data_IF_372001150663
#
_entry.id   IF_372001150663
#
_cell.length_a   1.000
_cell.length_b   1.000
_cell.length_c   1.000
_cell.angle_alpha   90.00
_cell.angle_beta   90.00
_cell.angle_gamma   90.00
#
_symmetry.space_group_name_H-M   'P 1'
#
loop_
_entity.id
_entity.type
_entity.pdbx_description
1 polymer ?
#
# COMPACT_ATOMS: atom_id res chain seq x y z
N UNK A 1 8.85 13.75 -6.53
CA UNK A 1 8.74 12.63 -5.98
C UNK A 1 8.67 11.78 -6.63
N UNK A 2 8.73 10.06 -6.55
CA UNK A 2 8.64 9.06 -7.29
C UNK A 2 7.53 8.29 -5.68
N UNK A 3 6.59 7.85 -6.26
CA UNK A 3 5.40 7.13 -5.52
C UNK A 3 5.40 5.30 -5.65
N UNK A 4 4.45 4.95 -5.14
CA UNK A 4 4.48 3.08 -5.51
C UNK A 4 3.04 3.40 -5.24
N UNK A 5 2.00 2.62 -6.78
CA UNK A 5 1.01 2.72 -6.47
C UNK A 5 0.27 0.96 -6.90
N UNK A 6 0.02 0.01 -5.54
CA UNK A 6 -0.47 -0.73 -5.84
C UNK A 6 -2.06 -0.68 -5.76
N UNK A 7 -2.51 -1.41 -7.13
CA UNK A 7 -3.90 -1.42 -7.29
C UNK A 7 -4.16 -2.93 -6.84
N UNK A 8 -5.23 -3.24 -6.02
CA UNK A 8 -5.84 -4.21 -5.13
C UNK A 8 -6.31 -5.16 -6.88
N UNK A 9 -6.27 -6.13 -6.93
CA UNK A 9 -7.05 -7.39 -7.35
C UNK A 9 -8.64 -7.00 -6.85
N UNK A 10 -9.38 -7.60 -7.62
CA UNK A 10 -10.94 -7.91 -7.46
C UNK A 10 -11.01 -8.99 -7.22
N UNK A 11 -9.97 -9.46 -6.08
CA UNK A 11 -10.18 -11.00 -5.35
C UNK A 11 -11.44 -11.04 -3.96
N UNK A 12 -12.12 -10.91 -4.48
CA UNK A 12 -13.64 -11.17 -3.65
C UNK A 12 -13.76 -10.42 -2.18
N UNK A 13 -14.60 -10.47 -1.37
CA UNK A 13 -14.48 -10.22 0.14
C UNK A 13 -13.41 -9.88 1.04
N UNK A 14 -12.41 -10.79 0.88
CA UNK A 14 -11.24 -10.61 1.24
C UNK A 14 -10.67 -9.65 1.29
N UNK A 15 -10.08 -9.13 -0.45
CA UNK A 15 -9.00 -8.23 -0.50
C UNK A 15 -10.23 -7.06 -0.18
N UNK A 16 -11.20 -6.75 -0.12
CA UNK A 16 -11.78 -5.45 0.17
C UNK A 16 -11.77 -5.26 2.02
N UNK A 17 -11.66 -6.69 2.77
CA UNK A 17 -11.57 -6.05 3.90
C UNK A 17 -9.76 -5.86 4.48
N UNK A 18 -9.01 -6.73 3.90
CA UNK A 18 -7.41 -6.28 3.88
C UNK A 18 -6.64 -4.74 3.49
N UNK A 19 -7.61 -4.34 2.37
CA UNK A 19 -7.66 -2.35 2.11
C UNK A 19 -8.28 -1.48 3.10
N UNK A 20 -9.53 -2.42 3.75
CA UNK A 20 -9.60 -1.91 4.45
C UNK A 20 -8.83 -1.06 5.42
N UNK A 21 -8.69 -2.13 6.48
CA UNK A 21 -7.77 -2.36 7.24
C UNK A 21 -6.36 -1.87 7.01
N UNK A 22 -5.45 -1.81 6.15
CA UNK A 22 -4.20 -1.08 5.78
C UNK A 22 -5.10 0.38 5.41
N UNK A 23 -5.75 0.75 4.61
CA UNK A 23 -6.09 2.04 5.01
C UNK A 23 -6.49 2.47 6.58
N UNK A 24 -7.13 1.63 7.29
CA UNK A 24 -7.70 2.24 8.79
C UNK A 24 -6.22 2.54 9.32
N UNK A 25 -5.50 1.38 9.69
CA UNK A 25 -4.19 1.25 10.41
C UNK A 25 -3.08 2.25 10.02
N UNK A 26 -2.71 2.11 8.25
CA UNK A 26 -1.26 2.28 8.06
C UNK A 26 -1.31 4.21 7.73
N UNK A 27 -2.77 4.60 7.64
CA UNK A 27 -2.97 5.92 7.65
C UNK A 27 -2.49 6.61 9.08
N UNK A 28 -3.09 5.92 10.37
CA UNK A 28 -2.42 6.70 10.94
C UNK A 28 -1.27 6.12 11.87
N UNK A 29 -0.27 5.30 11.39
CA UNK A 29 1.28 5.33 11.49
C UNK A 29 1.87 5.78 10.85
N UNK A 30 3.18 6.63 11.85
CA UNK A 30 4.08 7.04 11.10
C UNK A 30 5.13 6.69 11.94
N UNK A 31 6.32 5.70 11.30
CA UNK A 31 7.45 5.47 11.66
C UNK A 31 8.28 5.28 10.55
N UNK A 32 9.68 5.85 11.32
CA UNK A 32 10.49 5.80 10.46
C UNK A 32 10.88 4.75 9.48
N UNK A 33 10.93 3.36 9.85
CA UNK A 33 10.71 2.12 9.39
C UNK A 33 9.62 1.41 9.16
N UNK A 34 8.32 1.93 9.37
CA UNK A 34 7.33 1.24 8.21
C UNK A 34 7.11 2.34 6.76
N UNK A 35 6.75 1.91 5.93
CA UNK A 35 6.78 2.45 4.64
C UNK A 35 4.91 3.40 4.58
N UNK A 36 5.32 4.17 4.06
CA UNK A 36 4.53 5.60 4.55
C UNK A 36 2.79 5.35 3.45
N UNK A 37 2.51 5.08 3.99
CA UNK A 37 1.04 5.67 3.28
C UNK A 37 0.78 6.93 3.14
N UNK A 38 0.74 7.52 1.90
CA UNK A 38 0.53 8.59 1.15
C UNK A 38 -0.59 8.89 1.25
N UNK A 39 -1.60 8.02 0.38
CA UNK A 39 -2.97 7.91 0.31
C UNK A 39 -3.66 7.30 -0.11
N UNK A 40 -4.83 6.79 -1.03
CA UNK A 40 -5.98 5.56 -1.03
C UNK A 40 -6.51 6.21 -2.56
N UNK A 41 -6.90 5.65 -3.57
CA UNK A 41 -8.32 5.70 -4.23
C UNK A 41 -9.45 4.84 -4.31
N UNK A 42 -10.11 4.98 -4.03
CA UNK A 42 -11.44 4.24 -3.29
C UNK A 42 -13.09 4.83 -4.83
N UNK A 43 -12.95 4.56 -6.13
CA UNK A 43 -14.00 4.84 -6.99
C UNK A 43 -14.29 4.00 -7.59
N UNK A 44 -15.89 3.50 -7.56
CA UNK A 44 -16.42 2.50 -8.35
C UNK A 44 -15.40 1.23 -7.29
N UNK A 45 -15.17 0.53 -8.77
CA UNK A 45 -14.18 -0.62 -8.03
C UNK A 45 -12.71 -0.50 -7.83
N UNK A 46 -12.58 0.32 -7.90
CA UNK A 46 -10.74 0.85 -8.22
C UNK A 46 -10.76 1.62 -6.55
N UNK A 47 -9.70 0.34 -5.79
CA UNK A 47 -8.72 0.18 -4.71
C UNK A 47 -7.77 0.33 -4.93
N UNK A 48 -7.17 1.79 -5.01
CA UNK A 48 -5.84 1.83 -4.68
C UNK A 48 -4.87 2.48 -3.47
N UNK A 49 -3.78 2.13 -3.05
CA UNK A 49 -2.70 2.51 -2.09
C UNK A 49 -1.69 3.13 -2.88
N UNK A 50 -1.56 4.52 -2.29
CA UNK A 50 -0.25 5.36 -2.86
C UNK A 50 0.83 5.31 -1.85
N UNK A 51 1.76 4.97 -1.84
CA UNK A 51 3.40 4.62 -0.90
C UNK A 51 4.08 5.07 -1.62
N UNK A 52 4.93 5.58 -0.18
CA UNK A 52 6.63 6.14 -0.74
C UNK A 52 7.25 5.27 -1.32
N UNK A 53 7.91 5.36 -2.44
CA UNK A 53 8.54 4.49 -3.34
C UNK A 53 9.62 4.36 -2.64
N UNK A 54 10.49 2.98 -2.71
CA UNK A 54 11.38 2.59 -1.70
C UNK A 54 12.20 2.18 -3.19
N UNK A 55 13.28 2.91 -3.40
CA UNK A 55 14.26 2.96 -4.63
C UNK A 55 14.89 1.53 -4.64
N UNK A 56 15.60 0.82 -3.25
CA UNK A 56 15.90 0.23 -3.53
C UNK A 56 15.76 -1.21 -3.32
N UNK A 57 13.93 -1.57 -3.20
CA UNK A 57 13.17 -2.62 -3.80
C UNK A 57 13.10 -3.61 -2.38
N UNK A 58 12.70 -5.09 -2.34
CA UNK A 58 12.69 -5.66 -1.46
C UNK A 58 14.10 -6.13 -1.00
N UNK A 59 14.41 -7.01 0.42
CA UNK A 59 15.45 -6.87 1.13
C UNK A 59 15.93 -8.56 0.23
N UNK A 60 14.95 -9.31 -0.28
CA UNK A 60 14.81 -9.99 -1.33
C UNK A 60 16.18 -10.48 -2.43
N UNK A 61 15.81 -8.56 -3.20
CA UNK A 61 16.79 -8.79 -3.91
C UNK A 61 18.18 -8.67 -3.81
N UNK A 62 18.80 -8.54 -2.38
CA UNK A 62 19.74 -7.86 -2.12
C UNK A 62 20.40 -9.10 -0.98
N UNK A 63 19.40 -10.23 -0.44
CA UNK A 63 20.39 -11.76 0.29
C UNK A 63 19.96 -12.42 -0.66
N UNK A 64 19.65 -12.77 -1.96
CA UNK A 64 19.28 -13.90 -2.39
C UNK A 64 20.29 -13.84 -4.11
#
# INVERSE_FOLDING_TARGET
>A
MAIAVEKLKPEGFQGHKEWLTEVTYLSQLHHPNLVKLIGYCSEGHNRLLVYEYMPKGSLENHLL
#
